data_IF_323936809205
#
_entry.id   IF_323936809205
#
_cell.length_a   1.000
_cell.length_b   1.000
_cell.length_c   1.000
_cell.angle_alpha   90.00
_cell.angle_beta   90.00
_cell.angle_gamma   90.00
#
_symmetry.space_group_name_H-M   'P 1'
#
loop_
_entity.id
_entity.type
_entity.pdbx_description
1 polymer ?
#
# COMPACT_ATOMS: atom_id res chain seq x y z
N UNK A 1 -68.00 61.41 -19.95
CA UNK A 1 -67.94 60.68 -18.82
C UNK A 1 -67.25 59.75 -18.81
N UNK A 2 -66.21 59.33 -18.76
CA UNK A 2 -65.80 57.78 -18.74
C UNK A 2 -65.17 57.18 -20.04
N UNK A 3 -63.40 57.34 -19.93
CA UNK A 3 -62.54 56.36 -20.79
C UNK A 3 -62.52 55.14 -20.25
N UNK A 4 -62.00 53.78 -20.86
CA UNK A 4 -61.23 52.86 -20.96
C UNK A 4 -60.92 51.86 -22.04
N UNK A 5 -59.83 52.81 -22.51
CA UNK A 5 -58.04 52.26 -22.67
C UNK A 5 -58.57 51.17 -23.59
N UNK A 6 -57.92 51.54 -25.06
CA UNK A 6 -57.45 50.22 -25.95
C UNK A 6 -56.06 49.71 -25.13
N UNK A 7 -56.40 48.12 -24.84
CA UNK A 7 -55.33 47.15 -24.86
C UNK A 7 -54.92 47.18 -26.03
N UNK A 8 -53.63 47.87 -26.63
CA UNK A 8 -52.56 47.28 -27.80
C UNK A 8 -51.62 45.73 -27.30
N UNK A 9 -52.11 44.93 -28.10
CA UNK A 9 -51.44 43.76 -28.19
C UNK A 9 -50.76 43.70 -28.90
N UNK A 10 -49.34 44.03 -28.63
CA UNK A 10 -48.12 44.10 -29.57
C UNK A 10 -47.83 43.52 -30.83
N UNK A 11 -47.69 44.56 -32.12
CA UNK A 11 -47.45 44.00 -33.37
C UNK A 11 -46.19 43.90 -33.36
N UNK A 12 -45.56 42.83 -33.03
CA UNK A 12 -43.94 42.59 -33.52
C UNK A 12 -43.79 41.87 -34.97
N UNK A 13 -43.00 42.35 -35.51
CA UNK A 13 -42.41 42.21 -36.71
C UNK A 13 -41.29 40.88 -36.64
N UNK A 14 -41.56 39.96 -37.29
CA UNK A 14 -40.13 39.00 -37.57
C UNK A 14 -38.52 39.17 -37.49
N UNK A 15 -38.58 40.37 -37.49
CA UNK A 15 -36.85 41.23 -37.10
C UNK A 15 -36.76 41.80 -35.99
N UNK A 16 -37.96 42.11 -35.27
CA UNK A 16 -38.09 42.30 -33.76
C UNK A 16 -37.77 40.89 -32.81
N UNK A 17 -38.38 40.22 -33.51
CA UNK A 17 -38.10 38.73 -32.55
C UNK A 17 -36.90 38.23 -32.97
N UNK A 18 -36.45 38.14 -34.02
CA UNK A 18 -34.65 37.98 -34.37
C UNK A 18 -33.93 38.61 -33.50
N UNK A 19 -34.39 40.04 -33.84
CA UNK A 19 -33.07 41.20 -33.05
C UNK A 19 -32.86 40.63 -31.38
N UNK A 20 -34.27 40.52 -30.76
CA UNK A 20 -34.23 40.27 -29.35
C UNK A 20 -33.74 38.49 -28.68
N UNK A 21 -34.28 38.06 -29.68
CA UNK A 21 -33.70 36.19 -29.58
C UNK A 21 -31.98 36.79 -29.62
N UNK A 22 -31.75 37.32 -30.83
CA UNK A 22 -30.04 37.60 -30.94
C UNK A 22 -29.21 38.45 -29.61
N UNK A 23 -30.22 39.52 -29.06
CA UNK A 23 -29.77 40.31 -28.06
C UNK A 23 -29.90 39.02 -26.63
N UNK A 24 -30.30 38.55 -26.24
CA UNK A 24 -30.57 38.05 -25.29
C UNK A 24 -29.57 36.56 -25.51
N UNK A 25 -29.90 35.30 -26.58
CA UNK A 25 -28.81 34.54 -26.78
C UNK A 25 -27.44 34.83 -26.65
N UNK A 26 -26.75 35.33 -26.89
CA UNK A 26 -25.66 36.08 -27.22
C UNK A 26 -24.75 35.97 -25.74
N UNK A 27 -25.47 36.62 -24.84
CA UNK A 27 -24.77 37.06 -23.73
C UNK A 27 -25.38 35.79 -23.04
N UNK A 28 -26.14 35.21 -23.10
CA UNK A 28 -26.69 33.40 -21.98
C UNK A 28 -25.66 32.74 -22.61
N UNK A 29 -25.32 32.72 -23.96
CA UNK A 29 -24.46 31.64 -24.59
C UNK A 29 -23.11 31.92 -23.88
N UNK A 30 -22.54 33.16 -23.68
CA UNK A 30 -21.31 33.29 -23.34
C UNK A 30 -20.98 33.07 -21.70
N UNK A 31 -22.39 33.50 -20.92
CA UNK A 31 -22.08 32.93 -19.58
C UNK A 31 -22.26 31.70 -19.34
N UNK A 32 -22.55 30.79 -20.22
CA UNK A 32 -22.79 29.20 -20.23
C UNK A 32 -21.36 28.75 -20.22
N UNK A 33 -20.74 29.48 -21.68
CA UNK A 33 -19.70 29.00 -22.02
C UNK A 33 -18.23 29.23 -20.93
N UNK A 34 -18.58 30.43 -20.32
CA UNK A 34 -17.51 30.82 -19.26
C UNK A 34 -17.57 30.16 -18.02
N UNK A 35 -18.75 30.26 -17.57
CA UNK A 35 -18.96 28.88 -16.25
C UNK A 35 -18.95 27.90 -16.31
N UNK A 36 -18.65 27.45 -17.97
CA UNK A 36 -18.52 25.62 -18.20
C UNK A 36 -16.76 25.65 -17.93
N UNK A 37 -16.28 26.83 -18.62
CA UNK A 37 -14.53 26.51 -18.80
C UNK A 37 -14.28 26.95 -17.36
N UNK A 38 -15.28 27.78 -16.77
CA UNK A 38 -14.43 27.88 -15.08
C UNK A 38 -14.65 27.14 -14.25
N UNK A 39 -15.85 26.20 -14.26
CA UNK A 39 -15.96 24.92 -13.62
C UNK A 39 -14.85 23.57 -14.48
N UNK A 40 -14.67 23.83 -15.45
CA UNK A 40 -13.56 22.98 -16.10
C UNK A 40 -11.94 22.66 -15.67
N UNK A 41 -11.42 24.61 -15.26
CA UNK A 41 -10.39 24.83 -14.88
C UNK A 41 -10.33 24.43 -13.48
N UNK A 42 -11.24 24.69 -12.59
CA UNK A 42 -11.66 24.55 -11.04
C UNK A 42 -11.44 22.54 -10.89
N UNK A 43 -12.07 22.35 -11.67
CA UNK A 43 -12.35 20.55 -11.76
C UNK A 43 -10.22 20.38 -12.10
N UNK A 44 -9.65 20.52 -13.41
CA UNK A 44 -7.79 20.22 -13.25
C UNK A 44 -7.33 20.62 -12.68
N UNK A 45 -7.56 22.25 -11.77
CA UNK A 45 -6.63 22.56 -10.77
C UNK A 45 -6.81 21.52 -9.38
N UNK A 46 -7.88 21.25 -9.16
CA UNK A 46 -7.86 20.29 -8.11
C UNK A 46 -7.72 18.48 -8.17
N UNK A 47 -7.88 18.32 -9.63
CA UNK A 47 -6.98 17.02 -9.72
C UNK A 47 -5.46 17.21 -10.13
N UNK A 48 -5.37 18.16 -10.52
CA UNK A 48 -3.56 18.65 -10.70
C UNK A 48 -2.73 19.00 -9.26
N UNK A 49 -3.63 19.58 -8.33
CA UNK A 49 -2.96 19.17 -6.70
C UNK A 49 -3.15 18.14 -5.88
N UNK A 50 -4.58 17.18 -5.98
CA UNK A 50 -4.46 15.72 -5.78
C UNK A 50 -3.26 15.11 -6.56
N UNK A 51 -3.18 15.15 -7.98
CA UNK A 51 -1.96 14.38 -8.50
C UNK A 51 -0.38 15.03 -7.61
N UNK A 52 -0.57 16.03 -7.82
CA UNK A 52 0.96 16.57 -7.32
C UNK A 52 1.32 16.45 -5.43
N UNK A 53 -0.01 16.29 -4.69
CA UNK A 53 -0.03 15.87 -3.45
C UNK A 53 -0.08 14.36 -3.55
N UNK A 54 -0.34 13.39 -4.04
CA UNK A 54 0.02 11.91 -4.07
C UNK A 54 1.41 11.67 -4.29
N UNK A 55 1.74 12.42 -5.78
CA UNK A 55 3.53 12.39 -6.39
C UNK A 55 4.42 13.15 -4.97
N UNK A 56 4.37 13.68 -4.00
CA UNK A 56 5.05 14.25 -2.97
C UNK A 56 4.30 13.09 -1.95
N UNK A 57 3.88 12.66 -1.57
CA UNK A 57 3.66 11.50 -0.80
C UNK A 57 4.61 10.22 -1.20
N UNK A 58 4.47 10.08 -2.64
CA UNK A 58 4.86 9.00 -2.92
C UNK A 58 6.59 9.41 -2.94
N UNK A 59 7.09 10.35 -3.21
CA UNK A 59 8.34 10.87 -2.91
C UNK A 59 8.89 10.91 -1.55
N UNK A 60 7.93 11.00 -0.85
CA UNK A 60 8.40 11.32 0.59
C UNK A 60 8.71 9.68 1.36
N UNK A 61 7.64 8.72 0.96
CA UNK A 61 8.31 7.50 1.28
C UNK A 61 8.84 6.68 0.85
N UNK A 62 9.60 6.97 -0.62
CA UNK A 62 10.69 6.21 -1.31
C UNK A 62 11.99 6.69 -0.29
N UNK A 63 11.84 8.09 -0.36
CA UNK A 63 13.43 8.84 0.67
C UNK A 63 13.35 7.76 1.75
N UNK A 64 12.15 7.85 2.38
CA UNK A 64 12.18 6.92 3.38
C UNK A 64 12.50 5.55 3.68
N UNK A 65 12.46 4.89 2.52
CA UNK A 65 13.16 3.38 2.30
C UNK A 65 14.27 3.31 1.57
N UNK A 66 14.84 4.58 1.36
CA UNK A 66 16.46 4.35 0.37
C UNK A 66 16.83 4.88 1.50
N UNK A 67 17.05 5.92 2.80
CA UNK A 67 17.05 6.38 3.75
C UNK A 67 17.40 4.86 4.24
N UNK A 68 16.49 4.39 4.87
CA UNK A 68 16.54 2.83 5.57
C UNK A 68 17.38 1.93 4.87
N UNK A 69 17.59 1.43 4.09
CA UNK A 69 18.31 0.61 3.14
C UNK A 69 19.74 0.98 3.46
N UNK A 70 20.05 2.03 3.33
CA UNK A 70 21.50 3.18 3.29
C UNK A 70 21.57 2.56 4.92
N UNK A 71 20.70 2.97 5.79
CA UNK A 71 21.38 3.16 7.24
C UNK A 71 21.32 1.25 7.47
N UNK A 72 20.58 0.35 7.03
CA UNK A 72 20.95 -0.99 7.14
C UNK A 72 22.02 -1.54 6.65
N UNK A 73 22.49 -0.92 5.61
CA UNK A 73 23.80 -1.43 4.75
C UNK A 73 25.05 -0.91 5.37
N UNK A 74 24.79 0.34 5.53
CA UNK A 74 26.13 1.19 6.86
C UNK A 74 26.34 0.19 8.22
N UNK A 75 24.99 -0.55 8.26
CA UNK A 75 25.62 -1.12 9.75
C UNK A 75 25.68 -2.39 9.55
N UNK A 76 25.40 -3.13 8.55
CA UNK A 76 26.49 -4.35 7.96
C UNK A 76 27.55 -4.35 8.04
N UNK A 77 28.06 -3.18 6.77
CA UNK A 77 29.52 -2.84 6.26
C UNK A 77 30.32 -2.24 7.46
N UNK A 78 29.66 -2.07 8.55
CA UNK A 78 30.58 -1.46 10.16
C UNK A 78 30.55 -3.04 10.79
N UNK A 79 30.06 -3.64 10.35
CA UNK A 79 29.75 -4.92 11.58
C UNK A 79 28.99 -4.61 12.50
N UNK A 80 28.04 -4.14 12.50
CA UNK A 80 27.20 -3.89 13.70
C UNK A 80 25.87 -4.96 13.83
N UNK A 81 25.50 -5.50 12.98
CA UNK A 81 24.48 -6.48 12.16
C UNK A 81 25.00 -7.79 12.45
N UNK A 82 25.49 -8.61 13.60
CA UNK A 82 25.85 -9.66 14.46
C UNK A 82 25.87 -10.09 15.81
N UNK A 83 25.71 -11.26 15.73
CA UNK A 83 25.40 -11.74 17.22
C UNK A 83 25.83 -11.24 18.41
N UNK A 84 26.98 -10.87 18.33
CA UNK A 84 28.19 -10.27 19.57
C UNK A 84 27.57 -8.76 19.92
N UNK A 85 26.62 -7.51 18.75
CA UNK A 85 26.53 -6.75 19.03
C UNK A 85 25.04 -6.58 19.41
N UNK A 86 24.13 -7.30 19.99
CA UNK A 86 22.92 -7.04 20.13
C UNK A 86 22.27 -6.15 19.53
N UNK A 87 21.98 -6.24 18.36
CA UNK A 87 21.76 -5.59 16.99
C UNK A 87 20.19 -5.07 17.30
N UNK A 88 19.22 -5.04 18.10
CA UNK A 88 18.22 -4.74 18.60
C UNK A 88 17.73 -4.20 18.69
N UNK A 89 18.33 -2.86 19.17
CA UNK A 89 18.24 -1.76 20.08
C UNK A 89 18.30 -0.85 19.17
N UNK A 90 19.40 -1.16 17.70
CA UNK A 90 19.15 0.12 16.62
C UNK A 90 18.23 -0.38 15.31
N UNK A 91 18.53 -1.63 15.26
CA UNK A 91 18.21 -2.21 13.87
C UNK A 91 16.22 -1.98 13.87
N UNK A 92 15.78 -2.53 15.52
CA UNK A 92 14.23 -2.58 15.47
C UNK A 92 13.94 -0.87 15.80
N UNK A 93 14.80 0.02 16.12
CA UNK A 93 13.98 0.93 16.04
C UNK A 93 13.91 2.03 14.84
N UNK A 94 14.79 1.78 13.78
CA UNK A 94 14.75 2.10 12.49
C UNK A 94 13.64 1.58 12.21
N UNK A 95 13.39 0.16 12.21
CA UNK A 95 12.78 -0.63 11.26
C UNK A 95 10.63 -0.35 12.03
N UNK A 96 10.82 -0.10 13.31
CA UNK A 96 9.83 0.39 13.69
C UNK A 96 9.21 1.84 13.03
N UNK A 97 10.15 2.93 13.06
CA UNK A 97 9.72 4.13 12.53
C UNK A 97 9.51 4.26 11.23
N UNK A 98 9.99 3.21 10.69
CA UNK A 98 10.02 3.00 9.27
C UNK A 98 8.52 2.45 8.48
N UNK A 99 8.67 0.91 9.11
CA UNK A 99 7.54 0.21 9.04
C UNK A 99 6.14 0.92 9.49
N UNK A 100 6.02 1.98 10.24
CA UNK A 100 5.08 2.89 10.58
C UNK A 100 4.32 3.47 9.50
N UNK A 101 5.19 3.55 8.15
CA UNK A 101 5.23 5.31 7.34
C UNK A 101 4.80 4.61 6.11
N UNK A 102 5.37 3.21 5.61
CA UNK A 102 5.88 2.92 4.32
C UNK A 102 3.99 1.90 3.86
N UNK A 103 3.48 2.26 2.67
CA UNK A 103 2.76 1.39 2.31
C UNK A 103 3.25 -0.35 2.02
N UNK A 104 1.92 -1.22 2.06
CA UNK A 104 2.56 -2.47 1.82
C UNK A 104 3.23 -3.36 0.81
N UNK A 105 3.58 -2.84 -0.20
CA UNK A 105 4.36 -2.87 -1.27
C UNK A 105 5.80 -2.91 -0.61
N UNK A 106 6.03 -1.56 -0.19
CA UNK A 106 7.34 -1.20 0.20
C UNK A 106 7.97 -2.25 1.51
N UNK A 107 7.07 -2.68 2.31
CA UNK A 107 7.09 -3.87 3.26
C UNK A 107 7.50 -5.14 2.65
N UNK A 108 7.10 -5.45 1.75
CA UNK A 108 7.56 -6.95 1.33
C UNK A 108 8.93 -6.89 0.84
N UNK A 109 9.22 -5.78 0.07
CA UNK A 109 10.40 -5.76 -0.38
C UNK A 109 11.63 -5.50 0.91
N UNK A 110 11.41 -4.93 1.88
CA UNK A 110 12.13 -4.62 2.74
C UNK A 110 12.17 -5.99 3.75
N UNK A 111 11.19 -7.16 3.85
CA UNK A 111 11.22 -8.50 4.29
C UNK A 111 12.16 -9.57 3.33
N UNK A 112 11.81 -9.25 2.16
CA UNK A 112 12.64 -9.79 0.77
C UNK A 112 14.04 -9.49 1.48
N UNK A 113 14.26 -8.07 1.24
CA UNK A 113 15.90 -7.60 1.60
C UNK A 113 16.17 -8.35 3.05
N UNK A 114 15.68 -8.23 4.28
CA UNK A 114 16.32 -8.77 5.17
C UNK A 114 16.82 -10.28 5.00
N UNK A 115 15.72 -10.82 4.44
CA UNK A 115 16.01 -12.48 4.47
C UNK A 115 17.15 -12.76 3.04
N UNK A 116 17.23 -11.83 2.50
CA UNK A 116 18.80 -11.65 1.40
C UNK A 116 20.03 -11.73 1.94
N UNK A 117 19.89 -10.62 3.14
CA UNK A 117 21.03 -10.53 3.88
C UNK A 117 20.83 -11.36 4.98
N UNK A 118 20.61 -12.49 5.07
CA UNK A 118 20.36 -13.25 6.35
C UNK A 118 20.09 -12.41 7.72
N UNK A 119 19.19 -11.38 7.58
CA UNK A 119 19.12 -10.93 8.65
C UNK A 119 17.87 -11.29 10.11
N UNK A 120 16.97 -12.16 9.09
CA UNK A 120 15.75 -13.19 9.08
C UNK A 120 15.87 -14.12 8.58
N UNK A 121 15.18 -15.55 8.91
CA UNK A 121 15.22 -16.64 8.60
C UNK A 121 16.46 -17.29 8.50
N UNK A 122 17.94 -17.17 9.58
CA UNK A 122 18.80 -17.59 9.07
C UNK A 122 18.99 -18.94 9.57
N UNK A 123 17.92 -20.14 10.06
CA UNK A 123 17.74 -20.85 10.23
C UNK A 123 17.44 -22.01 8.51
N UNK A 124 18.73 -23.00 8.64
CA UNK A 124 19.27 -24.24 7.92
C UNK A 124 17.64 -24.94 7.52
N UNK A 125 16.88 -24.73 6.32
CA UNK A 125 16.49 -25.60 6.31
C UNK A 125 16.84 -26.72 5.05
N UNK A 126 17.67 -27.43 4.98
CA UNK A 126 18.27 -28.05 4.19
C UNK A 126 17.80 -29.40 4.25
N UNK A 127 16.40 -29.66 3.49
CA UNK A 127 15.82 -31.18 3.26
C UNK A 127 14.71 -31.46 4.04
N UNK A 128 13.90 -30.66 4.96
CA UNK A 128 13.63 -31.48 5.91
C UNK A 128 12.84 -30.68 7.01
N UNK A 129 12.01 -31.14 8.15
CA UNK A 129 10.87 -30.21 8.72
C UNK A 129 11.78 -30.04 10.31
N UNK A 130 13.65 -30.30 10.26
CA UNK A 130 14.49 -29.73 11.36
C UNK A 130 14.75 -28.98 11.05
N UNK A 131 14.58 -27.70 12.18
CA UNK A 131 14.99 -26.57 12.19
C UNK A 131 16.31 -26.31 13.50
N UNK A 132 17.24 -26.16 13.29
CA UNK A 132 18.23 -25.91 14.04
C UNK A 132 17.53 -24.16 14.33
N UNK A 133 17.29 -23.55 15.46
CA UNK A 133 16.89 -22.43 16.02
C UNK A 133 18.08 -21.67 16.02
N UNK A 134 18.18 -20.54 14.55
CA UNK A 134 19.21 -20.06 15.07
C UNK A 134 18.39 -18.70 15.17
N UNK A 135 18.74 -17.88 16.55
CA UNK A 135 17.96 -16.17 15.97
C UNK A 135 18.03 -15.08 15.54
N UNK A 136 17.22 -14.88 14.69
CA UNK A 136 17.29 -13.73 14.11
C UNK A 136 18.14 -12.61 14.72
N UNK A 137 18.95 -11.99 13.81
CA UNK A 137 19.41 -10.63 13.92
C UNK A 137 18.20 -9.54 14.38
N UNK A 138 17.17 -9.54 13.47
CA UNK A 138 15.94 -8.58 13.50
C UNK A 138 14.92 -9.96 13.80
N UNK A 139 14.09 -8.91 15.10
CA UNK A 139 12.51 -9.78 15.18
C UNK A 139 11.37 -9.67 15.47
N UNK A 140 10.98 -10.04 14.27
CA UNK A 140 9.72 -10.19 13.19
C UNK A 140 8.38 -9.71 14.06
N UNK A 141 8.64 -9.73 15.40
CA UNK A 141 7.19 -10.33 16.62
C UNK A 141 6.93 -8.51 17.16
N UNK A 142 7.98 -7.87 17.21
CA UNK A 142 7.19 -6.38 17.29
C UNK A 142 6.75 -5.37 16.24
N UNK A 143 6.38 -6.24 15.06
CA UNK A 143 6.26 -5.38 13.67
C UNK A 143 5.21 -5.63 13.35
N UNK A 144 4.35 -4.95 12.76
CA UNK A 144 2.70 -4.75 12.28
C UNK A 144 2.98 -5.57 10.98
N UNK A 145 2.37 -6.21 10.86
CA UNK A 145 1.94 -6.93 9.65
C UNK A 145 0.53 -6.69 8.82
N UNK A 146 -0.28 -5.70 9.68
CA UNK A 146 -1.86 -5.49 9.21
C UNK A 146 -1.57 -5.24 8.15
N UNK A 147 -2.54 -5.98 7.18
CA UNK A 147 -2.87 -5.52 5.76
C UNK A 147 -1.57 -5.54 4.40
N UNK A 148 -0.54 -5.67 5.28
CA UNK A 148 0.87 -6.40 4.23
C UNK A 148 0.68 -7.23 2.81
N UNK A 149 0.89 -7.00 1.78
CA UNK A 149 0.19 -7.72 0.47
C UNK A 149 2.00 -8.09 0.27
N UNK A 150 2.18 -9.36 0.42
CA UNK A 150 3.73 -9.85 0.26
C UNK A 150 2.94 -11.25 -1.30
N UNK A 151 3.32 -10.65 -2.27
CA UNK A 151 2.71 -10.80 -3.49
C UNK A 151 3.57 -10.05 -4.64
N UNK A 152 4.50 -11.31 -5.40
CA UNK A 152 5.18 -11.24 -6.00
C UNK A 152 5.04 -9.87 -7.57
N UNK A 153 5.71 -8.89 -7.54
CA UNK A 153 4.99 -7.74 -7.84
C UNK A 153 5.51 -7.98 -9.79
N UNK A 154 5.59 -9.11 -10.29
CA UNK A 154 5.87 -9.60 -11.72
C UNK A 154 4.27 -10.59 -11.96
N UNK A 155 4.00 -10.89 -10.96
CA UNK A 155 2.86 -12.25 -11.06
C UNK A 155 3.27 -13.28 -11.99
N UNK A 156 4.69 -13.30 -12.33
CA UNK A 156 5.55 -15.10 -12.19
C UNK A 156 5.33 -15.86 -10.80
N UNK A 157 5.38 -16.72 -11.32
CA UNK A 157 6.16 -17.80 -9.98
C UNK A 157 6.93 -18.09 -9.53
N UNK A 158 8.19 -16.80 -9.50
CA UNK A 158 9.10 -16.50 -8.49
C UNK A 158 8.11 -16.17 -6.91
N UNK A 159 7.94 -16.98 -6.49
CA UNK A 159 7.82 -16.75 -4.41
C UNK A 159 8.13 -15.68 -4.29
N UNK A 160 7.41 -14.74 -3.10
CA UNK A 160 8.54 -14.05 -2.11
C UNK A 160 9.01 -15.20 -1.76
N UNK A 161 10.40 -14.96 -1.17
CA UNK A 161 11.08 -16.23 -0.28
C UNK A 161 11.38 -15.93 0.82
N UNK A 162 10.27 -16.81 1.80
CA UNK A 162 10.48 -16.31 2.97
C UNK A 162 10.40 -17.70 4.06
N UNK A 163 11.31 -19.05 3.21
CA UNK A 163 11.91 -19.82 3.32
C UNK A 163 12.34 -19.69 5.18
N UNK A 164 12.09 -20.57 5.69
CA UNK A 164 12.68 -20.79 7.30
C UNK A 164 12.68 -19.87 7.97
N UNK A 165 12.06 -18.19 7.89
CA UNK A 165 11.49 -17.58 8.64
C UNK A 165 10.72 -17.52 9.54
N UNK A 166 10.84 -17.10 11.16
CA UNK A 166 10.37 -17.03 12.36
C UNK A 166 9.41 -15.65 12.24
N UNK A 167 8.56 -15.61 12.35
CA UNK A 167 7.00 -15.14 12.54
C UNK A 167 6.26 -15.42 13.99
N UNK A 168 7.04 -15.97 14.74
CA UNK A 168 6.92 -16.19 15.74
C UNK A 168 6.44 -14.96 16.80
N UNK A 169 4.74 -15.03 17.42
CA UNK A 169 4.08 -14.12 18.55
C UNK A 169 3.78 -12.91 17.56
N UNK A 170 3.96 -13.18 16.51
CA UNK A 170 3.47 -11.98 15.48
C UNK A 170 1.91 -11.40 15.54
N UNK A 171 1.87 -10.19 15.31
CA UNK A 171 0.32 -10.14 15.05
C UNK A 171 0.44 -9.22 13.57
N UNK A 172 -0.44 -9.92 12.84
CA UNK A 172 -1.40 -9.50 11.47
C UNK A 172 -3.17 -9.82 11.40
N UNK A 173 -3.26 -8.89 10.82
CA UNK A 173 -4.73 -8.90 10.20
C UNK A 173 -5.02 -8.58 8.58
N UNK A 174 -5.51 -9.09 7.60
CA UNK A 174 -5.67 -9.17 6.32
C UNK A 174 -4.56 -9.26 5.87
N UNK A 175 -3.00 -9.91 5.98
CA UNK A 175 -2.47 -10.25 5.55
C UNK A 175 -1.91 -10.59 4.25
N UNK A 176 -1.78 -11.21 2.85
CA UNK A 176 -1.75 -11.79 1.87
C UNK A 176 -0.35 -12.33 1.59
N UNK A 177 -0.28 -13.68 1.72
CA UNK A 177 1.46 -13.92 1.68
C UNK A 177 0.62 -14.87 0.01
N UNK A 178 -0.19 -14.52 -0.54
CA UNK A 178 -0.62 -15.71 -1.85
C UNK A 178 0.73 -16.03 -2.86
N UNK A 179 1.04 -17.31 -3.07
CA UNK A 179 2.17 -17.51 -4.15
C UNK A 179 3.39 -17.29 -3.26
N UNK A 180 3.16 -17.50 -2.00
CA UNK A 180 4.77 -17.27 -1.37
C UNK A 180 5.41 -18.60 -1.17
N UNK A 181 7.27 -18.61 -0.90
CA UNK A 181 7.71 -19.73 -0.70
C UNK A 181 7.71 -19.64 1.30
N UNK A 182 6.82 -20.23 1.56
CA UNK A 182 6.84 -20.48 3.29
C UNK A 182 7.42 -21.46 3.97
N UNK A 183 8.05 -22.18 2.99
CA UNK A 183 8.96 -24.09 3.44
C UNK A 183 9.16 -23.27 4.99
N UNK A 184 9.43 -24.60 6.18
CA UNK A 184 9.45 -24.09 7.31
C UNK A 184 9.16 -23.07 8.42
N UNK A 185 8.55 -22.08 7.56
CA UNK A 185 8.21 -20.97 8.16
C UNK A 185 7.44 -21.06 9.51
N UNK A 186 7.72 -20.24 10.80
CA UNK A 186 6.87 -20.52 11.96
C UNK A 186 6.28 -19.31 12.74
N UNK A 187 4.72 -19.49 12.79
CA UNK A 187 4.55 -18.94 12.72
C UNK A 187 3.48 -19.08 14.69
N UNK A 188 4.57 -19.85 15.73
CA UNK A 188 4.18 -20.56 16.87
C UNK A 188 3.49 -18.96 17.37
N UNK A 189 2.70 -19.37 18.18
CA UNK A 189 1.76 -18.40 19.35
C UNK A 189 1.98 -16.84 18.27
N UNK A 190 1.33 -16.58 17.36
CA UNK A 190 0.84 -16.02 16.54
C UNK A 190 -0.50 -15.81 16.36
N UNK A 191 -1.34 -14.59 15.89
CA UNK A 191 -2.27 -13.87 15.81
C UNK A 191 -2.20 -13.54 14.11
N UNK A 192 -3.00 -14.36 13.29
CA UNK A 192 -3.06 -14.48 12.30
C UNK A 192 -4.69 -14.74 11.59
N UNK A 193 -5.24 -12.76 11.86
CA UNK A 193 -6.41 -12.74 11.71
C UNK A 193 -6.96 -12.62 10.18
N UNK A 194 -7.68 -13.47 9.39
CA UNK A 194 -7.96 -13.19 7.58
C UNK A 194 -6.53 -12.99 6.67
N UNK A 195 -5.81 -13.62 7.53
CA UNK A 195 -4.99 -13.77 6.86
C UNK A 195 -5.00 -14.93 5.48
N UNK A 196 -4.11 -14.33 4.29
CA UNK A 196 -4.51 -15.29 2.98
C UNK A 196 -2.83 -16.34 2.67
N UNK A 197 -3.15 -17.16 2.44
CA UNK A 197 -2.30 -17.99 2.33
C UNK A 197 -2.19 -18.59 0.80
N UNK A 198 -3.17 -18.30 -0.21
CA UNK A 198 -3.42 -19.23 -1.44
C UNK A 198 -2.20 -19.70 -1.91
N UNK A 199 -1.94 -20.58 -2.97
CA UNK A 199 -0.79 -20.79 -3.81
C UNK A 199 0.54 -20.89 -3.23
N UNK A 200 0.61 -20.71 -1.67
CA UNK A 200 1.57 -20.62 -1.13
C UNK A 200 2.28 -21.96 -0.87
N UNK A 201 3.84 -21.83 -0.70
CA UNK A 201 3.95 -23.41 -0.45
C UNK A 201 4.21 -23.14 1.43
N UNK A 202 3.92 -24.67 1.99
CA UNK A 202 4.00 -23.96 3.61
C UNK A 202 4.28 -25.66 3.98
N UNK A 203 4.93 -26.39 3.03
CA UNK A 203 5.75 -27.61 3.80
C UNK A 203 6.76 -27.27 5.07
N UNK A 204 6.34 -28.27 5.72
CA UNK A 204 7.25 -27.90 7.08
C UNK A 204 6.75 -26.43 7.92
N UNK A 205 6.08 -26.11 7.73
CA UNK A 205 5.20 -24.87 8.39
C UNK A 205 4.92 -24.98 10.12
N UNK A 206 5.14 -24.33 10.69
CA UNK A 206 4.90 -24.33 12.30
C UNK A 206 3.86 -23.37 12.42
N UNK A 207 2.60 -23.73 12.94
CA UNK A 207 1.56 -22.81 13.45
C UNK A 207 1.18 -23.49 14.90
N UNK A 208 2.11 -23.84 16.00
CA UNK A 208 1.77 -24.32 17.03
C UNK A 208 0.93 -23.00 17.91
N UNK A 209 0.06 -23.06 18.84
CA UNK A 209 -0.48 -22.11 19.25
C UNK A 209 -0.85 -20.84 18.80
N UNK A 210 -1.04 -21.12 17.57
CA UNK A 210 -1.81 -19.79 16.53
C UNK A 210 -2.91 -19.58 16.71
N UNK A 211 -3.32 -18.40 16.73
CA UNK A 211 -4.51 -17.77 15.98
C UNK A 211 -5.19 -17.77 14.75
N UNK A 212 -5.63 -18.76 13.98
CA UNK A 212 -5.95 -18.73 12.54
C UNK A 212 -7.23 -18.25 12.24
N UNK A 213 -7.72 -17.11 13.20
CA UNK A 213 -9.26 -16.87 12.68
C UNK A 213 -9.58 -16.45 11.42
N UNK A 214 -10.53 -17.11 10.58
CA UNK A 214 -10.65 -16.44 8.77
C UNK A 214 -9.40 -16.81 8.35
N UNK A 215 -8.09 -17.09 8.23
CA UNK A 215 -7.52 -17.78 7.44
C UNK A 215 -7.31 -18.86 6.22
N UNK A 216 -7.23 -17.99 5.63
CA UNK A 216 -7.18 -18.93 3.82
C UNK A 216 -6.11 -19.12 3.26
N UNK A 217 -5.99 -20.71 3.27
CA UNK A 217 -5.01 -21.44 2.89
C UNK A 217 -4.88 -21.76 1.65
N UNK A 218 -6.46 -22.24 0.31
CA UNK A 218 -6.81 -22.20 -0.66
C UNK A 218 -6.28 -23.52 -1.43
N UNK A 219 -5.41 -23.01 -2.38
CA UNK A 219 -4.16 -24.35 -3.24
C UNK A 219 -2.83 -24.22 -2.57
N UNK A 220 -2.71 -24.13 -1.10
CA UNK A 220 -1.35 -23.96 -0.63
C UNK A 220 -0.88 -25.58 -0.22
N UNK A 221 0.24 -26.19 -0.61
CA UNK A 221 0.53 -27.31 -0.10
C UNK A 221 0.73 -28.23 1.05
#
# INVERSE_FOLDING_TARGET
MVDFNKRSVWNFTLKDVLAIISSVAIPIALAIYTAIGSQQQKQQAEKKQKFDFEQSRELRQQTLYDEFLNNIYKLDKDGYLNDTKNPWAFANAYYRAAHRQWDTIRKADVIQFLKEKQLIGRNNCTGGCRTTKLDDIIRLNELNFDNVQLASQTGVLNQLNLQCVSFDQVSMSNAIFSFASLNGVSFDGGRLDKVKFDGSSLACASFNGVNLSGADFGDSD
#
